data_IF_910260867918
#
_entry.id   IF_910260867918
#
_cell.length_a   1.000
_cell.length_b   1.000
_cell.length_c   1.000
_cell.angle_alpha   90.00
_cell.angle_beta   90.00
_cell.angle_gamma   90.00
#
_symmetry.space_group_name_H-M   'P 1'
#
loop_
_entity.id
_entity.type
_entity.pdbx_description
1 polymer ?
#
# COMPACT_ATOMS: atom_id res chain seq x y z
N UNK A 1 7.57 2.15 4.34
CA UNK A 1 6.63 2.78 5.86
C UNK A 1 6.55 1.63 6.32
N UNK A 2 6.92 1.46 7.86
CA UNK A 2 6.75 0.29 9.01
C UNK A 2 5.25 0.57 9.53
N UNK A 3 4.26 -0.15 9.75
CA UNK A 3 2.97 0.28 10.55
C UNK A 3 3.49 -0.07 11.75
N UNK A 4 4.52 -0.82 12.11
CA UNK A 4 4.82 -1.06 13.64
C UNK A 4 5.56 -0.43 14.06
N UNK A 5 6.86 0.09 13.65
CA UNK A 5 7.78 1.45 13.96
C UNK A 5 6.92 2.24 13.77
N UNK A 6 6.00 3.11 12.79
CA UNK A 6 5.09 3.83 13.20
C UNK A 6 4.33 4.01 14.86
N UNK A 7 3.95 2.93 15.16
CA UNK A 7 3.08 3.34 17.02
C UNK A 7 4.28 2.89 17.63
N UNK A 8 5.69 2.81 17.83
CA UNK A 8 6.80 2.71 18.65
C UNK A 8 7.96 4.21 18.44
N UNK A 9 7.46 4.97 17.15
CA UNK A 9 8.75 6.18 16.87
C UNK A 9 7.22 6.80 16.18
N UNK A 10 6.54 7.69 16.53
CA UNK A 10 5.48 8.66 15.63
C UNK A 10 6.38 9.90 15.55
N UNK A 11 7.14 10.38 16.64
CA UNK A 11 7.63 11.92 16.43
C UNK A 11 8.43 11.82 14.44
N UNK A 12 8.60 10.56 14.42
CA UNK A 12 9.75 10.24 12.68
C UNK A 12 9.02 10.30 12.14
N UNK A 13 7.66 9.38 12.15
CA UNK A 13 6.73 9.58 11.18
C UNK A 13 6.19 11.24 10.91
N UNK A 14 5.65 11.67 11.77
CA UNK A 14 5.22 13.26 11.77
C UNK A 14 6.15 13.97 10.84
N UNK A 15 7.18 14.15 11.30
CA UNK A 15 8.43 14.89 10.51
C UNK A 15 9.25 14.33 9.24
N UNK A 16 8.94 13.27 9.31
CA UNK A 16 9.20 12.73 7.55
C UNK A 16 7.75 12.99 6.69
N UNK A 17 7.03 12.40 6.94
CA UNK A 17 5.66 12.64 6.26
C UNK A 17 5.10 14.00 5.93
N UNK A 18 4.97 14.60 7.43
CA UNK A 18 4.06 16.00 7.39
C UNK A 18 5.29 16.92 6.89
N UNK A 19 5.79 17.25 7.57
CA UNK A 19 7.18 18.58 7.55
C UNK A 19 7.75 18.17 6.05
N UNK A 20 8.11 16.91 5.48
CA UNK A 20 8.73 17.26 4.43
C UNK A 20 7.68 17.41 3.12
N UNK A 21 6.23 16.39 3.43
CA UNK A 21 5.55 17.24 2.58
C UNK A 21 4.91 18.65 2.41
N UNK A 22 5.00 19.25 3.92
CA UNK A 22 4.68 20.76 3.40
C UNK A 22 5.88 21.42 3.14
N UNK A 23 7.17 21.64 3.79
CA UNK A 23 8.29 21.68 2.51
C UNK A 23 7.99 21.26 0.99
N UNK A 24 7.70 20.57 0.71
CA UNK A 24 7.89 20.12 -1.03
C UNK A 24 6.33 21.18 -1.21
N UNK A 25 5.51 20.95 -0.64
CA UNK A 25 4.03 21.59 -0.98
C UNK A 25 4.42 23.44 -0.73
N UNK A 26 5.33 23.38 -0.16
CA UNK A 26 5.64 25.35 0.07
C UNK A 26 6.56 25.59 -1.33
N UNK A 27 7.77 24.35 -1.50
CA UNK A 27 8.18 24.95 -2.36
C UNK A 27 7.76 24.75 -3.89
N UNK A 28 6.37 23.79 -4.27
CA UNK A 28 5.69 24.19 -5.39
C UNK A 28 4.70 25.10 -5.41
N UNK A 29 4.53 25.43 -4.80
CA UNK A 29 3.53 26.76 -4.91
C UNK A 29 4.63 27.85 -4.78
N UNK A 30 5.75 28.18 -3.97
CA UNK A 30 6.91 29.56 -4.54
C UNK A 30 7.27 29.15 -6.19
N UNK A 31 6.90 28.08 -6.77
CA UNK A 31 7.93 27.79 -8.16
C UNK A 31 6.27 27.64 -8.91
N UNK A 32 5.11 27.80 -8.90
CA UNK A 32 4.30 27.41 -9.91
C UNK A 32 4.06 26.29 -10.39
N UNK A 33 4.36 24.91 -9.63
CA UNK A 33 3.95 23.41 -9.95
C UNK A 33 2.44 23.53 -9.12
N UNK A 34 1.95 23.20 -10.08
CA UNK A 34 -0.12 23.03 -9.09
C UNK A 34 0.05 21.69 -9.85
N UNK A 35 0.37 20.51 -10.09
CA UNK A 35 -0.05 19.25 -10.32
C UNK A 35 0.94 18.47 -9.44
N UNK A 36 0.22 17.25 -8.21
CA UNK A 36 1.00 16.44 -7.82
C UNK A 36 -0.50 15.12 -7.60
N UNK A 37 0.87 13.74 -8.06
CA UNK A 37 0.24 12.57 -7.71
C UNK A 37 1.27 12.30 -6.31
N UNK A 38 -0.01 11.90 -5.47
CA UNK A 38 0.64 11.26 -3.92
C UNK A 38 0.42 9.84 -3.68
N UNK A 39 1.25 8.73 -3.61
CA UNK A 39 1.24 7.88 -2.70
C UNK A 39 0.73 7.69 -1.56
N UNK A 40 -0.68 7.98 -1.84
CA UNK A 40 -1.33 7.56 -0.13
C UNK A 40 -1.22 6.05 -0.17
N UNK A 41 -2.15 5.65 1.15
CA UNK A 41 -1.92 4.08 1.64
C UNK A 41 -3.82 3.61 1.96
N UNK A 42 -3.87 2.65 1.97
CA UNK A 42 -5.34 1.59 2.74
C UNK A 42 -4.95 2.16 4.40
N UNK A 43 -3.81 2.38 4.94
CA UNK A 43 -3.89 2.39 6.57
C UNK A 43 -4.75 3.97 6.64
N UNK A 44 -5.18 4.51 5.60
CA UNK A 44 -5.94 6.08 5.94
C UNK A 44 -7.26 5.39 6.65
N UNK A 45 -7.99 3.92 5.96
CA UNK A 45 -9.24 3.82 6.18
C UNK A 45 -9.18 2.85 7.68
N UNK A 46 -8.65 2.35 8.73
CA UNK A 46 -8.16 1.78 9.74
C UNK A 46 -8.39 0.54 9.35
N UNK A 47 -10.00 0.00 10.39
CA UNK A 47 -10.70 -0.92 10.55
C UNK A 47 -11.63 -1.20 9.75
N UNK A 48 -11.80 -1.36 8.40
CA UNK A 48 -13.18 -1.00 7.55
C UNK A 48 -14.28 -1.89 8.24
N UNK A 49 -15.46 -0.93 7.84
CA UNK A 49 -16.83 -1.34 8.16
C UNK A 49 -17.25 -2.98 7.09
N UNK A 50 -16.79 -2.40 6.21
CA UNK A 50 -16.91 -3.36 5.46
C UNK A 50 -16.01 -3.35 4.18
N UNK A 51 -16.07 -4.73 3.32
CA UNK A 51 -15.11 -5.29 1.86
C UNK A 51 -15.90 -5.68 0.67
N UNK A 52 -15.62 -5.15 -0.62
CA UNK A 52 -14.54 -4.47 -1.06
C UNK A 52 -14.67 -2.72 -0.29
N UNK A 53 -13.42 -2.02 0.35
CA UNK A 53 -13.67 -0.66 1.24
C UNK A 53 -13.59 0.28 -0.38
N UNK A 54 -14.59 1.22 -0.18
CA UNK A 54 -14.98 2.18 -1.78
C UNK A 54 -13.72 3.56 -0.87
N UNK A 55 -13.72 4.30 -2.23
CA UNK A 55 -13.16 5.89 -1.53
C UNK A 55 -14.09 6.50 -1.18
N UNK A 56 -15.28 6.24 -0.17
CA UNK A 56 -16.51 7.31 0.12
C UNK A 56 -16.27 6.48 1.49
N UNK A 57 -15.68 5.35 1.84
CA UNK A 57 -15.64 4.77 2.82
C UNK A 57 -15.12 5.85 4.20
N UNK A 58 -15.27 5.78 5.53
CA UNK A 58 -15.00 6.33 6.24
C UNK A 58 -13.32 6.01 6.33
N UNK A 59 -12.23 7.44 6.65
CA UNK A 59 -11.22 7.11 7.18
C UNK A 59 -10.95 7.51 8.52
N UNK A 60 -10.21 6.45 9.09
CA UNK A 60 -10.35 6.66 10.65
C UNK A 60 -9.04 5.40 10.94
N UNK A 61 -7.92 6.19 10.86
CA UNK A 61 -6.58 5.33 11.00
C UNK A 61 -6.24 5.02 12.24
N UNK A 62 -6.20 3.37 12.49
CA UNK A 62 -5.77 2.99 13.73
C UNK A 62 -3.95 2.67 13.92
N UNK A 63 -3.07 3.20 12.91
CA UNK A 63 -1.79 3.50 13.31
C UNK A 63 -1.22 4.97 12.67
N UNK A 64 0.03 5.39 13.62
CA UNK A 64 0.49 6.71 12.76
C UNK A 64 0.91 7.04 11.70
N UNK A 65 1.43 5.83 11.10
CA UNK A 65 1.93 5.69 9.52
C UNK A 65 0.30 6.32 8.39
N UNK A 66 -0.70 5.33 8.85
CA UNK A 66 -2.27 6.24 7.98
C UNK A 66 -2.63 7.47 8.62
N UNK A 67 -2.63 7.91 9.71
CA UNK A 67 -2.90 9.22 10.40
C UNK A 67 -1.72 10.10 9.35
N UNK A 68 -0.28 10.05 9.47
CA UNK A 68 0.77 11.17 8.68
C UNK A 68 -0.23 11.01 7.20
N UNK A 69 -0.40 9.82 6.57
CA UNK A 69 -0.74 9.92 5.26
C UNK A 69 -2.11 10.35 5.02
N UNK A 70 -3.18 10.15 5.68
CA UNK A 70 -4.19 10.59 6.27
C UNK A 70 -4.16 12.36 6.05
N UNK A 71 -3.63 12.98 7.10
CA UNK A 71 -2.90 14.01 6.99
C UNK A 71 -2.14 14.88 6.32
N UNK A 72 -1.86 14.27 4.65
CA UNK A 72 -0.79 14.70 3.62
C UNK A 72 -1.89 15.12 3.01
N UNK A 73 -2.80 13.99 2.32
CA UNK A 73 -4.33 14.11 1.55
C UNK A 73 -4.76 15.34 2.03
N UNK A 74 -5.11 15.87 3.51
CA UNK A 74 -6.01 16.61 3.96
C UNK A 74 -5.38 18.09 4.04
N UNK A 75 -4.01 17.99 3.76
CA UNK A 75 -3.11 19.28 3.83
C UNK A 75 -2.71 19.50 2.09
N UNK A 76 -2.92 18.82 1.54
CA UNK A 76 -3.15 19.23 0.02
C UNK A 76 -4.57 19.61 -0.42
N UNK A 77 -5.54 19.05 -0.12
CA UNK A 77 -7.14 19.58 0.01
C UNK A 77 -6.93 21.10 0.03
N UNK A 78 -6.07 21.36 1.19
CA UNK A 78 -6.47 22.92 2.02
C UNK A 78 -5.03 24.06 0.86
N UNK A 79 -4.12 23.25 0.25
CA UNK A 79 -3.33 23.97 -0.62
C UNK A 79 -3.63 24.29 -1.94
N UNK A 80 -4.83 22.94 -1.86
CA UNK A 80 -5.46 23.39 -3.43
C UNK A 80 -6.68 24.58 -3.65
N UNK A 81 -7.38 24.44 -2.43
CA UNK A 81 -8.13 25.60 -2.44
C UNK A 81 -7.80 27.05 -2.22
N UNK A 82 -6.70 26.74 -1.22
CA UNK A 82 -5.86 28.30 -1.25
C UNK A 82 -5.09 28.73 -2.50
N UNK A 83 -4.02 27.90 -2.97
CA UNK A 83 -3.05 28.19 -4.43
C UNK A 83 -3.45 27.39 -5.57
N UNK A 84 -5.07 26.83 -5.87
CA UNK A 84 -4.99 25.93 -7.16
C UNK A 84 -4.64 24.65 -7.15
N UNK A 85 -3.65 23.92 -6.27
CA UNK A 85 -3.07 22.61 -6.43
C UNK A 85 -4.06 21.79 -7.13
N UNK A 86 -3.72 21.10 -7.78
CA UNK A 86 -4.25 19.82 -7.97
C UNK A 86 -3.79 18.86 -8.10
N UNK A 87 -4.47 17.27 -7.44
CA UNK A 87 -3.69 16.08 -7.01
C UNK A 87 -4.64 15.08 -7.09
N UNK A 88 -4.03 13.93 -7.23
CA UNK A 88 -4.28 12.39 -7.04
C UNK A 88 -3.74 12.07 -5.98
N UNK A 89 -4.40 11.70 -5.00
CA UNK A 89 -4.08 10.44 -3.99
C UNK A 89 -4.44 8.97 -4.51
N UNK A 90 -3.52 8.34 -4.55
CA UNK A 90 -3.44 7.00 -5.05
C UNK A 90 -3.35 6.02 -3.34
N UNK A 91 -4.72 5.44 -3.00
CA UNK A 91 -4.68 4.48 -1.96
C UNK A 91 -4.43 3.37 -2.44
N UNK A 92 -2.78 3.03 -2.42
CA UNK A 92 -2.64 1.16 -2.37
C UNK A 92 -2.64 0.56 -1.12
N UNK A 93 -2.99 -0.59 -1.83
CA UNK A 93 -2.68 -1.78 -0.34
C UNK A 93 -1.52 -2.04 -0.46
N UNK A 94 -1.32 -3.75 -0.42
CA UNK A 94 0.19 -4.29 -0.54
C UNK A 94 1.11 -3.86 -1.54
N UNK A 95 1.89 -3.52 -1.58
CA UNK A 95 2.62 -3.26 -3.19
C UNK A 95 3.65 -4.43 -3.08
N UNK A 96 3.53 -5.58 -4.49
CA UNK A 96 4.46 -6.79 -4.35
C UNK A 96 4.66 -6.88 -5.65
N UNK A 97 5.66 -7.62 -5.98
CA UNK A 97 6.37 -8.45 -7.33
C UNK A 97 7.63 -7.52 -7.70
N UNK A 98 8.31 -7.64 -8.42
CA UNK A 98 9.19 -7.26 -8.92
C UNK A 98 9.37 -7.04 -9.98
N UNK A 99 10.02 -5.69 -10.83
CA UNK A 99 9.95 -5.53 -12.40
C UNK A 99 10.89 -6.43 -13.15
N UNK A 100 9.62 -6.97 -13.98
CA UNK A 100 10.56 -7.87 -15.26
C UNK A 100 10.85 -7.11 -16.19
N UNK A 101 12.15 -7.69 -17.44
CA UNK A 101 12.89 -8.28 -17.02
C UNK A 101 14.11 -8.14 -16.17
N UNK A 102 14.27 -7.06 -15.70
CA UNK A 102 14.95 -6.16 -14.78
C UNK A 102 15.88 -6.57 -13.16
N UNK A 103 17.22 -5.95 -12.48
CA UNK A 103 17.16 -5.86 -11.98
C UNK A 103 16.75 -5.10 -10.85
N UNK A 104 15.43 -4.28 -10.65
CA UNK A 104 14.93 -3.42 -10.21
C UNK A 104 13.70 -4.54 -9.08
N UNK A 105 14.47 -4.13 -7.48
CA UNK A 105 13.39 -5.01 -7.07
C UNK A 105 13.42 -3.60 -5.08
N UNK A 106 12.73 -4.31 -4.33
CA UNK A 106 12.68 -3.50 -3.77
C UNK A 106 13.82 -3.87 -2.45
N UNK A 107 14.47 -3.44 -1.84
CA UNK A 107 15.69 -3.48 -0.85
C UNK A 107 15.56 -2.81 0.65
N UNK A 108 14.59 -2.82 1.10
CA UNK A 108 14.20 -2.05 2.34
C UNK A 108 15.25 -2.63 3.65
N UNK A 109 15.78 -1.44 4.44
CA UNK A 109 16.69 -2.54 5.85
C UNK A 109 16.18 -1.61 7.00
N UNK A 110 15.37 -2.44 8.31
CA UNK A 110 15.15 -3.65 7.53
C UNK A 110 13.86 -4.36 6.73
N UNK A 111 13.55 -5.84 6.15
CA UNK A 111 12.77 -5.72 5.22
C UNK A 111 11.39 -6.41 6.15
N UNK A 112 10.14 -6.01 6.09
CA UNK A 112 9.25 -6.09 7.08
C UNK A 112 7.85 -6.40 6.50
N UNK A 113 7.91 -7.00 5.06
CA UNK A 113 6.75 -7.05 4.74
C UNK A 113 6.91 -8.47 3.72
N UNK A 114 5.42 -9.28 3.97
CA UNK A 114 5.68 -10.76 4.10
C UNK A 114 6.41 -11.41 2.75
N UNK A 115 5.61 -10.79 1.64
CA UNK A 115 6.21 -11.28 -0.13
C UNK A 115 7.50 -11.16 -0.07
N UNK A 116 8.39 -10.03 0.16
CA UNK A 116 9.81 -10.27 0.38
C UNK A 116 10.63 -10.81 0.95
N UNK A 117 10.00 -11.18 2.67
CA UNK A 117 10.77 -11.97 3.55
C UNK A 117 10.50 -13.28 2.96
N UNK A 118 9.37 -13.68 2.56
CA UNK A 118 9.76 -15.31 1.93
C UNK A 118 11.01 -15.60 1.17
N UNK A 119 11.29 -15.11 -0.21
CA UNK A 119 12.67 -15.51 -0.53
C UNK A 119 13.96 -15.53 0.29
N UNK A 120 13.95 -14.34 1.45
CA UNK A 120 14.90 -14.60 2.47
C UNK A 120 14.95 -16.05 3.07
N UNK A 121 14.13 -16.91 3.23
CA UNK A 121 14.37 -18.16 4.19
C UNK A 121 14.66 -19.24 3.28
N UNK A 122 14.68 -19.16 1.68
CA UNK A 122 15.93 -20.13 0.77
C UNK A 122 17.14 -19.74 0.71
N UNK A 123 17.11 -18.13 0.51
CA UNK A 123 18.63 -18.11 0.31
C UNK A 123 19.42 -18.05 1.94
N UNK A 124 19.15 -18.50 3.05
CA UNK A 124 19.74 -18.89 4.31
C UNK A 124 19.85 -17.00 5.24
N UNK A 125 19.03 -16.00 4.48
CA UNK A 125 19.06 -14.58 5.20
C UNK A 125 18.30 -14.62 6.32
N UNK A 126 16.95 -15.65 6.64
CA UNK A 126 16.23 -15.29 7.65
C UNK A 126 16.07 -17.04 7.63
N UNK A 127 15.87 -17.76 9.02
CA UNK A 127 14.87 -18.93 9.33
C UNK A 127 13.85 -19.22 8.61
N UNK A 128 13.02 -18.38 9.22
CA UNK A 128 11.32 -18.43 8.73
C UNK A 128 10.69 -16.78 8.85
N UNK A 129 9.77 -16.84 8.02
CA UNK A 129 8.89 -15.32 8.63
C UNK A 129 7.63 -15.94 9.46
N UNK A 130 7.78 -14.69 10.18
CA UNK A 130 6.64 -14.64 11.27
C UNK A 130 5.08 -14.37 10.78
N UNK A 131 3.90 -14.61 11.00
CA UNK A 131 2.59 -14.93 10.56
C UNK A 131 1.84 -14.05 12.00
N UNK A 132 1.72 -12.73 11.83
CA UNK A 132 1.41 -11.99 12.73
C UNK A 132 -0.08 -11.87 13.27
N UNK A 133 -0.59 -12.75 14.53
CA UNK A 133 -1.97 -13.08 14.52
C UNK A 133 -2.56 -14.42 13.99
N UNK A 134 -3.51 -15.74 14.36
CA UNK A 134 -3.84 -16.64 14.27
C UNK A 134 -5.17 -16.83 14.33
N UNK A 135 -5.66 -15.74 14.80
CA UNK A 135 -7.70 -16.00 15.57
C UNK A 135 -8.23 -14.34 15.31
N UNK A 136 -7.97 -13.65 13.92
CA UNK A 136 -8.92 -12.95 13.42
C UNK A 136 -10.21 -13.80 13.04
N UNK A 137 -10.86 -13.15 12.72
CA UNK A 137 -12.52 -13.34 12.12
C UNK A 137 -12.29 -13.42 10.47
N UNK A 138 -11.09 -14.52 10.31
CA UNK A 138 -10.88 -14.44 9.18
C UNK A 138 -10.90 -15.92 8.51
N UNK A 139 -10.99 -16.64 7.13
CA UNK A 139 -11.26 -18.15 6.72
C UNK A 139 -10.21 -19.23 7.55
N UNK A 140 -9.20 -18.32 7.38
CA UNK A 140 -8.11 -19.50 8.43
C UNK A 140 -7.39 -19.07 9.90
N UNK A 141 -7.94 -17.23 10.21
CA UNK A 141 -7.57 -16.71 11.02
C UNK A 141 -6.39 -16.45 11.16
N UNK A 142 -5.78 -16.00 9.94
CA UNK A 142 -5.28 -14.57 9.31
C UNK A 142 -5.17 -13.59 8.69
N UNK A 143 -5.17 -12.54 9.04
CA UNK A 143 -5.16 -11.13 7.77
C UNK A 143 -5.43 -11.65 6.46
N UNK A 144 -6.15 -10.78 6.03
CA UNK A 144 -6.97 -11.15 4.59
C UNK A 144 -6.10 -9.36 4.15
N UNK A 145 -5.29 -9.86 3.15
CA UNK A 145 -4.78 -8.08 2.45
C UNK A 145 -4.78 -8.41 1.11
N UNK A 146 -4.95 -7.28 0.30
CA UNK A 146 -4.96 -6.99 -1.26
C UNK A 146 -3.84 -6.76 -1.55
N UNK A 147 -3.33 -7.09 -2.28
CA UNK A 147 -1.88 -7.30 -3.17
C UNK A 147 -1.68 -6.21 -4.54
N UNK A 148 -1.05 -5.63 -4.96
CA UNK A 148 -1.11 -4.82 -6.21
C UNK A 148 0.24 -4.98 -6.63
N UNK A 149 0.60 -5.58 -8.09
CA UNK A 149 2.31 -5.53 -9.01
C UNK A 149 3.03 -3.73 -8.66
N UNK A 150 4.02 -4.22 -8.28
CA UNK A 150 4.64 -2.71 -8.65
C UNK A 150 4.44 -2.11 -9.68
N UNK A 151 4.45 -2.88 -11.26
CA UNK A 151 4.21 -2.12 -12.45
C UNK A 151 2.98 -1.63 -12.56
N UNK A 152 1.97 -2.42 -12.26
CA UNK A 152 0.63 -1.62 -12.39
C UNK A 152 0.21 -0.64 -11.58
N UNK A 153 1.06 -0.36 -10.47
CA UNK A 153 1.02 0.76 -9.51
C UNK A 153 2.05 1.93 -10.27
N UNK A 154 3.26 1.58 -10.68
CA UNK A 154 3.52 2.31 -11.81
C UNK A 154 2.82 3.40 -12.77
N UNK A 155 1.78 2.14 -13.74
CA UNK A 155 1.14 2.36 -14.47
C UNK A 155 -0.22 3.62 -13.89
N UNK A 156 -0.74 3.20 -12.90
CA UNK A 156 -2.15 3.99 -12.22
C UNK A 156 -1.14 5.65 -11.72
N UNK A 157 -0.40 5.55 -11.35
CA UNK A 157 0.93 6.33 -11.21
C UNK A 157 1.00 7.67 -12.61
N UNK A 158 1.70 6.95 -13.76
CA UNK A 158 1.27 7.47 -14.86
C UNK A 158 -0.35 8.02 -15.23
N UNK A 159 -1.08 6.92 -15.33
CA UNK A 159 -2.01 7.33 -15.57
C UNK A 159 -3.16 8.81 -14.54
N UNK A 160 -2.83 8.50 -13.64
CA UNK A 160 -3.51 9.10 -12.87
C UNK A 160 -2.78 11.01 -12.99
N UNK A 161 -1.09 11.08 -13.13
CA UNK A 161 -0.51 12.25 -13.82
C UNK A 161 -1.17 12.19 -15.45
N UNK A 162 -1.49 11.60 -16.58
CA UNK A 162 -2.40 11.57 -17.45
C UNK A 162 -3.70 12.82 -17.37
N UNK A 163 -4.50 12.24 -16.19
CA UNK A 163 -5.32 12.87 -15.94
C UNK A 163 -5.34 14.18 -15.44
N UNK A 164 -4.69 14.24 -14.65
CA UNK A 164 -4.45 15.98 -13.99
C UNK A 164 -3.81 16.63 -15.48
N UNK A 165 -2.93 16.13 -15.89
CA UNK A 165 -2.81 17.00 -17.04
C UNK A 165 -3.45 17.23 -18.11
N UNK A 166 -4.44 16.27 -18.37
CA UNK A 166 -5.84 16.58 -19.31
C UNK A 166 -6.55 17.48 -18.71
N UNK A 167 -6.91 18.28 -17.70
CA UNK A 167 -7.43 18.92 -16.68
C UNK A 167 -8.41 18.08 -15.52
N UNK A 168 -8.40 17.09 -15.17
CA UNK A 168 -9.23 16.66 -14.31
C UNK A 168 -9.03 16.82 -12.82
N UNK A 169 -10.28 16.78 -11.95
CA UNK A 169 -10.05 17.37 -11.08
C UNK A 169 -9.59 16.65 -10.17
N UNK A 170 -9.01 17.16 -8.50
CA UNK A 170 -8.92 16.87 -7.02
C UNK A 170 -9.27 15.25 -6.99
N UNK A 171 -8.66 14.00 -6.49
CA UNK A 171 -9.08 13.02 -6.40
C UNK A 171 -8.54 12.01 -5.75
N UNK A 172 -9.02 10.82 -5.49
CA UNK A 172 -8.77 9.72 -4.71
C UNK A 172 -8.76 8.51 -5.54
N UNK A 173 -8.01 7.35 -5.55
CA UNK A 173 -8.45 6.40 -6.20
C UNK A 173 -7.84 4.92 -5.13
N UNK A 174 -8.70 4.51 -4.90
CA UNK A 174 -7.88 3.13 -4.34
C UNK A 174 -7.32 2.39 -5.54
N UNK A 175 -6.48 1.82 -5.41
CA UNK A 175 -5.61 0.47 -6.16
C UNK A 175 -5.20 -0.78 -5.13
N UNK A 176 -6.23 -1.64 -5.84
CA UNK A 176 -5.78 -3.53 -5.21
C UNK A 176 -6.59 -3.77 -6.23
N UNK A 177 -6.11 -5.29 -6.51
CA UNK A 177 -7.22 -6.43 -7.27
C UNK A 177 -8.20 -7.05 -6.78
N UNK A 178 -8.69 -6.24 -5.59
CA UNK A 178 -10.37 -6.81 -4.87
C UNK A 178 -10.23 -8.20 -4.49
N UNK A 179 -8.88 -8.95 -4.88
CA UNK A 179 -9.20 -9.85 -4.31
C UNK A 179 -8.14 -10.51 -3.30
N UNK A 180 -8.64 -10.46 -2.18
CA UNK A 180 -7.91 -10.52 -0.73
C UNK A 180 -6.99 -12.08 -0.58
N UNK A 181 -6.20 -11.92 -0.53
CA UNK A 181 -5.06 -13.38 0.16
C UNK A 181 -4.95 -13.47 1.40
N UNK A 182 -5.16 -14.60 2.60
CA UNK A 182 -4.66 -14.31 3.99
C UNK A 182 -3.04 -15.13 3.67
N UNK A 183 -2.31 -13.79 4.80
CA UNK A 183 -1.03 -14.44 4.93
C UNK A 183 -1.08 -15.97 5.11
N UNK A 184 -1.22 -17.12 5.27
CA UNK A 184 -1.05 -18.01 5.06
C UNK A 184 -1.11 -18.66 3.66
N UNK A 185 -2.40 -18.31 2.56
CA UNK A 185 -2.22 -18.92 1.57
C UNK A 185 -0.93 -17.95 0.89
N UNK A 186 -0.50 -16.74 1.09
CA UNK A 186 0.25 -16.22 0.40
C UNK A 186 2.01 -17.43 0.97
N UNK A 187 2.16 -17.67 2.00
CA UNK A 187 3.31 -18.69 2.23
C UNK A 187 2.79 -19.87 1.47
N UNK A 188 1.63 -20.55 1.15
CA UNK A 188 0.96 -21.83 0.64
C UNK A 188 1.68 -21.13 -0.94
N UNK A 189 1.44 -20.52 -1.54
CA UNK A 189 1.65 -20.21 -3.02
C UNK A 189 3.63 -19.73 -2.85
N UNK A 190 3.80 -19.60 -2.09
CA UNK A 190 5.02 -19.39 -1.96
C UNK A 190 6.00 -20.60 -2.16
N UNK A 191 5.48 -21.63 -1.06
CA UNK A 191 5.62 -22.95 -1.44
C UNK A 191 5.99 -23.85 -2.69
N UNK A 192 4.99 -23.30 -3.34
CA UNK A 192 4.40 -23.91 -4.57
C UNK A 192 5.67 -23.69 -5.63
N UNK A 193 5.40 -21.92 -5.73
CA UNK A 193 6.67 -21.14 -6.37
C UNK A 193 7.72 -21.44 -6.37
N UNK A 194 8.67 -21.62 -5.13
CA UNK A 194 9.91 -21.71 -5.07
C UNK A 194 10.06 -23.36 -5.25
N UNK A 195 9.50 -23.92 -4.46
CA UNK A 195 10.13 -25.36 -4.32
C UNK A 195 10.36 -25.82 -2.87
N UNK A 196 10.72 -24.93 -1.65
CA UNK A 196 11.51 -24.68 -0.44
C UNK A 196 10.06 -24.91 0.16
N UNK A 197 10.26 -25.70 1.31
CA UNK A 197 9.59 -25.95 2.63
C UNK A 197 9.50 -24.36 3.58
N UNK A 198 9.01 -23.74 3.30
CA UNK A 198 9.48 -22.07 3.97
C UNK A 198 8.46 -22.08 5.09
N UNK A 199 9.07 -22.93 6.10
CA UNK A 199 8.45 -22.36 7.45
C UNK A 199 7.89 -21.17 8.07
N UNK A 200 6.55 -21.73 8.25
CA UNK A 200 5.95 -19.91 9.45
C UNK A 200 5.72 -20.50 10.36
N UNK A 201 5.74 -19.16 11.15
CA UNK A 201 5.34 -19.16 12.47
C UNK A 201 4.26 -18.05 13.46
N UNK A 202 3.64 -18.67 13.53
CA UNK A 202 2.49 -18.01 14.26
C UNK A 202 2.97 -16.82 15.57
N UNK A 203 2.77 -15.88 14.58
CA UNK A 203 3.41 -14.59 16.31
C UNK A 203 2.18 -14.06 16.91
N UNK A 204 2.42 -13.55 17.92
CA UNK A 204 1.21 -12.30 18.48
C UNK A 204 0.47 -11.59 17.54
N UNK A 205 -0.74 -10.80 17.60
CA UNK A 205 -1.17 -9.75 16.61
C UNK A 205 -0.12 -8.45 16.57
N UNK A 206 -0.45 -8.27 15.38
CA UNK A 206 0.88 -6.77 15.49
C UNK A 206 -0.58 -5.13 15.46
N UNK A 207 0.19 -4.61 16.78
CA UNK A 207 -0.53 -3.08 17.39
C UNK A 207 -1.30 -2.73 15.67
N UNK A 208 -2.64 -2.23 15.67
CA UNK A 208 -2.88 -1.72 14.89
C UNK A 208 -2.78 -2.45 13.21
N UNK A 209 -2.78 -3.69 13.47
CA UNK A 209 -3.52 -4.61 11.95
C UNK A 209 -4.67 -4.87 11.89
N UNK A 210 -5.41 -4.24 10.77
CA UNK A 210 -6.80 -4.75 10.50
C UNK A 210 -6.86 -6.24 9.89
N UNK A 211 -7.89 -6.68 10.72
CA UNK A 211 -8.31 -7.90 10.26
C UNK A 211 -8.29 -8.26 8.27
N UNK A 212 -8.92 -7.43 7.92
CA UNK A 212 -9.18 -7.41 6.52
C UNK A 212 -9.02 -6.13 5.95
N UNK A 213 -8.38 -6.12 4.77
CA UNK A 213 -8.23 -4.46 4.20
C UNK A 213 -8.12 -5.28 2.30
N UNK A 214 -9.08 -5.23 1.73
CA UNK A 214 -9.22 -5.26 -0.10
C UNK A 214 -10.13 -3.98 -0.24
N UNK A 215 -9.64 -3.51 -1.58
CA UNK A 215 -9.96 -2.70 -2.06
C UNK A 215 -11.33 -2.98 -3.03
N UNK A 216 -11.86 -2.23 -3.38
CA UNK A 216 -12.76 -1.78 -4.89
C UNK A 216 -11.65 -0.54 -5.45
N UNK A 217 -11.25 -1.47 -6.55
CA UNK A 217 -10.78 -0.31 -7.79
C UNK A 217 -11.66 0.22 -9.03
N UNK A 218 -12.79 -0.06 -8.65
CA UNK A 218 -13.86 0.50 -9.89
C UNK A 218 -13.94 1.55 -10.48
N UNK A 219 -13.40 2.64 -9.41
CA UNK A 219 -13.11 4.28 -9.59
C UNK A 219 -11.94 4.24 -10.62
N UNK A 220 -10.66 4.00 -10.01
CA UNK A 220 -9.61 3.72 -10.56
C UNK A 220 -10.07 3.06 -12.41
N UNK A 221 -10.61 2.30 -12.46
CA UNK A 221 -10.76 1.23 -14.07
C UNK A 221 -12.15 2.12 -14.61
N UNK A 222 -12.94 3.21 -13.65
CA UNK A 222 -13.83 3.75 -14.71
C UNK A 222 -13.22 5.13 -15.07
N UNK A 223 -12.31 6.06 -14.29
CA UNK A 223 -12.01 7.06 -14.50
C UNK A 223 -10.83 7.32 -15.18
N UNK A 224 -9.61 6.05 -14.74
CA UNK A 224 -8.48 6.48 -15.23
C UNK A 224 -7.99 5.47 -16.29
N UNK A 225 -8.88 4.34 -16.60
CA UNK A 225 -9.18 3.55 -17.41
C UNK A 225 -8.14 2.28 -17.58
N UNK A 226 -7.51 2.85 -15.34
CA UNK A 226 -6.46 1.84 -15.07
C UNK A 226 -6.84 0.07 -15.32
N UNK A 227 -6.11 -0.48 -15.51
CA UNK A 227 -5.96 -2.16 -15.94
C UNK A 227 -5.14 -2.71 -15.87
N UNK A 228 -5.21 -3.31 -14.58
CA UNK A 228 -3.79 -4.29 -13.92
C UNK A 228 -3.54 -5.37 -14.49
N UNK A 229 -2.60 -5.74 -14.75
CA UNK A 229 -2.14 -7.01 -15.49
C UNK A 229 -1.87 -8.29 -14.93
N UNK A 230 -1.26 -8.20 -13.28
CA UNK A 230 -0.47 -8.79 -12.22
C UNK A 230 -2.20 -9.41 -11.29
N UNK A 231 -2.60 -9.79 -11.04
CA UNK A 231 -3.92 -10.19 -10.31
C UNK A 231 -4.26 -11.55 -9.85
N UNK A 232 -3.26 -12.41 -10.45
CA UNK A 232 -3.26 -13.84 -9.53
C UNK A 232 -1.82 -13.91 -8.54
N UNK A 233 -1.69 -14.09 -7.16
CA UNK A 233 -0.94 -14.46 -6.21
C UNK A 233 0.31 -14.60 -6.90
N UNK A 234 0.52 -15.91 -7.95
CA UNK A 234 1.82 -16.38 -8.21
C UNK A 234 2.32 -15.19 -9.15
N UNK A 235 2.21 -14.84 -9.63
CA UNK A 235 2.96 -13.55 -10.42
C UNK A 235 3.11 -12.85 -9.50
N UNK A 236 2.66 -12.01 -8.26
CA UNK A 236 3.17 -11.34 -7.58
C UNK A 236 4.12 -11.90 -6.66
N UNK A 237 4.21 -13.15 -6.17
CA UNK A 237 5.35 -14.09 -5.37
C UNK A 237 6.18 -14.05 -6.34
N UNK A 238 6.05 -14.69 -7.22
CA UNK A 238 7.66 -14.89 -8.60
C UNK A 238 8.77 -14.42 -8.48
N UNK A 239 8.73 -12.86 -8.72
CA UNK A 239 9.67 -12.24 -9.00
C UNK A 239 10.32 -11.53 -7.48
N UNK A 240 9.90 -11.42 -6.65
CA UNK A 240 10.08 -11.30 -5.37
C UNK A 240 11.68 -11.50 -4.43
#
# INVERSE_FOLDING_TARGET
SQVGESMSDPLKYYDNNLHGTMVLLSAMVAHGVDKIVFSSTAAAYGEPEQVPILETDRTVPTNCYGETKLSQERMMAWVSQAHGLRYVALRYFNAAGAHPPGPIGAAPTPETHLIPIIPQVPNGQRDQPSIFGGDYPTRDGTCVRDYIHVTDLAQAHILALDYLLAGGENNVFNLGNGVGFTNKEVVEVARSVTGHPIPAEIAPRRAGDPAQLVASSAKAKAVLGWKPKYDDLTHLVAPA
#
